data_IF_020716950089
#
_entry.id   IF_020716950089
#
_cell.length_a   1.000
_cell.length_b   1.000
_cell.length_c   1.000
_cell.angle_alpha   90.00
_cell.angle_beta   90.00
_cell.angle_gamma   90.00
#
_symmetry.space_group_name_H-M   'P 1'
#
loop_
_entity.id
_entity.type
_entity.pdbx_description
1 polymer ?
#
# COMPACT_ATOMS: atom_id res chain seq x y z
N UNK A 1 -7.78 9.30 36.98
CA UNK A 1 -8.27 8.31 35.78
C UNK A 1 -7.55 8.26 34.74
N UNK A 2 -6.39 7.61 34.46
CA UNK A 2 -5.34 7.61 33.64
C UNK A 2 -5.79 6.67 32.48
N UNK A 3 -6.97 7.79 31.50
CA UNK A 3 -6.98 6.99 30.33
C UNK A 3 -6.35 6.12 29.51
N UNK A 4 -5.31 5.29 29.53
CA UNK A 4 -4.51 4.52 28.47
C UNK A 4 -5.90 4.03 27.17
N UNK A 5 -5.58 5.13 26.61
CA UNK A 5 -6.09 4.73 25.53
C UNK A 5 -5.24 3.69 24.43
N UNK A 6 -5.51 2.52 24.67
CA UNK A 6 -4.18 1.43 24.44
C UNK A 6 -5.01 0.91 23.17
N UNK A 7 -5.66 1.62 21.75
CA UNK A 7 -6.03 1.26 21.32
C UNK A 7 -5.42 2.88 21.12
N UNK A 8 -4.59 3.35 19.81
CA UNK A 8 -3.97 4.00 18.88
C UNK A 8 -5.45 4.40 17.76
N UNK A 9 -6.12 5.72 17.71
CA UNK A 9 -6.66 6.30 16.75
C UNK A 9 -6.84 5.64 15.96
N UNK A 10 -7.16 4.69 15.42
CA UNK A 10 -7.38 3.75 14.28
C UNK A 10 -8.34 4.25 13.98
N UNK A 11 -8.40 4.93 12.49
CA UNK A 11 -9.14 6.04 12.42
C UNK A 11 -10.55 5.18 11.68
N UNK A 12 -11.56 5.49 11.58
CA UNK A 12 -13.16 4.54 11.30
C UNK A 12 -12.98 4.00 10.03
N UNK A 13 -12.04 4.61 9.03
CA UNK A 13 -11.61 4.09 7.86
C UNK A 13 -10.57 2.32 8.18
N UNK A 14 -9.76 2.69 9.19
CA UNK A 14 -9.28 1.09 8.64
C UNK A 14 -9.82 0.19 9.68
N UNK A 15 -10.05 0.70 10.39
CA UNK A 15 -10.79 -0.52 11.36
C UNK A 15 -12.38 -1.24 10.46
N UNK A 16 -12.98 -0.42 9.66
CA UNK A 16 -13.91 -0.82 8.39
C UNK A 16 -13.30 -1.79 7.00
N UNK A 17 -12.09 -1.39 7.08
CA UNK A 17 -11.09 -2.14 5.93
C UNK A 17 -11.08 -3.63 6.97
N UNK A 18 -10.41 -3.70 8.08
CA UNK A 18 -10.26 -4.46 8.77
C UNK A 18 -11.58 -5.76 9.16
N UNK A 19 -12.49 -5.08 9.46
CA UNK A 19 -13.89 -5.87 9.32
C UNK A 19 -13.92 -6.13 8.18
N UNK A 20 -13.93 -5.70 6.97
CA UNK A 20 -14.11 -6.45 5.66
C UNK A 20 -13.31 -7.38 5.11
N UNK A 21 -12.07 -7.49 5.54
CA UNK A 21 -11.12 -8.52 5.50
C UNK A 21 -10.91 -9.38 6.12
N UNK A 22 -11.52 -9.71 7.24
CA UNK A 22 -11.81 -10.37 8.22
C UNK A 22 -13.45 -11.67 7.94
N UNK A 23 -14.08 -10.58 7.51
CA UNK A 23 -15.37 -10.85 7.09
C UNK A 23 -15.32 -11.94 5.76
N UNK A 24 -14.53 -11.39 4.95
CA UNK A 24 -14.50 -11.76 3.77
C UNK A 24 -13.29 -13.42 3.07
N UNK A 25 -12.43 -13.45 4.38
CA UNK A 25 -11.38 -14.28 4.61
C UNK A 25 -9.64 -13.58 3.93
N UNK A 26 -9.54 -12.09 3.94
CA UNK A 26 -9.07 -12.05 2.92
C UNK A 26 -7.14 -11.48 3.59
N UNK A 27 -6.35 -12.15 3.03
CA UNK A 27 -4.94 -12.18 3.79
C UNK A 27 -4.39 -11.15 3.43
N UNK A 28 -4.32 -10.74 2.03
CA UNK A 28 -3.54 -10.72 0.87
C UNK A 28 -4.36 -8.95 1.07
N UNK A 29 -3.42 -7.60 0.73
CA UNK A 29 -3.95 -6.55 0.72
C UNK A 29 -2.74 -5.80 0.25
N UNK A 30 -3.15 -5.17 -1.13
CA UNK A 30 -2.50 -3.73 -2.21
C UNK A 30 -3.37 -2.94 -1.14
N UNK A 31 -2.09 -2.14 -1.39
CA UNK A 31 -2.33 -0.36 -1.10
C UNK A 31 -1.50 0.35 -1.80
N UNK A 32 -2.04 1.22 -2.81
CA UNK A 32 -0.84 2.06 -4.19
C UNK A 32 0.19 3.06 -3.09
N UNK A 33 -0.36 3.59 -2.05
CA UNK A 33 0.69 4.19 -1.35
C UNK A 33 0.48 4.55 0.27
N UNK A 34 1.52 4.32 0.81
CA UNK A 34 1.39 4.13 2.63
C UNK A 34 0.48 5.52 3.13
N UNK A 35 -0.07 6.64 2.50
CA UNK A 35 -0.72 7.83 2.58
C UNK A 35 -2.19 7.01 2.70
N UNK A 36 -2.79 5.77 1.70
CA UNK A 36 -3.78 5.41 2.31
C UNK A 36 -4.08 4.73 3.09
N UNK A 37 -2.99 4.20 4.03
CA UNK A 37 -3.17 3.93 5.09
C UNK A 37 -3.61 4.84 6.12
N UNK A 38 -2.56 6.04 6.29
CA UNK A 38 -2.09 7.15 7.13
C UNK A 38 -1.67 8.20 6.41
N UNK A 39 -1.70 9.60 7.07
CA UNK A 39 -1.49 10.93 6.31
C UNK A 39 0.13 11.04 6.92
N UNK A 40 -0.04 10.52 8.11
CA UNK A 40 1.52 10.31 9.07
C UNK A 40 1.88 9.30 8.65
N UNK A 41 3.60 9.20 8.16
CA UNK A 41 3.99 8.14 7.54
C UNK A 41 4.19 7.64 8.62
N UNK A 42 5.00 7.51 10.07
CA UNK A 42 4.57 6.97 11.25
C UNK A 42 3.49 5.78 11.25
N UNK A 43 2.19 6.54 11.33
CA UNK A 43 1.28 5.70 11.77
C UNK A 43 0.98 5.02 10.59
N UNK A 44 1.29 4.94 9.30
CA UNK A 44 1.15 4.68 8.04
C UNK A 44 1.57 2.88 8.17
N UNK A 45 2.74 2.90 8.74
CA UNK A 45 3.56 1.65 9.28
C UNK A 45 3.23 1.07 10.37
N UNK A 46 2.63 1.49 11.71
CA UNK A 46 1.71 1.02 12.61
C UNK A 46 0.61 0.74 12.37
N UNK A 47 -0.50 1.38 11.31
CA UNK A 47 -1.51 0.97 10.13
C UNK A 47 -1.29 -0.49 9.33
N UNK A 48 -0.51 -0.48 8.94
CA UNK A 48 0.32 -1.55 7.90
C UNK A 48 0.03 -2.65 8.83
N UNK A 49 1.20 -2.80 10.48
CA UNK A 49 1.49 -3.94 10.78
C UNK A 49 0.03 -4.14 11.55
N UNK A 50 -0.50 -3.37 12.47
CA UNK A 50 -2.08 -4.03 12.55
C UNK A 50 -3.09 -4.41 11.61
N UNK A 51 -3.00 -4.20 10.49
CA UNK A 51 -3.77 -4.91 9.33
C UNK A 51 -3.05 -5.86 9.58
N UNK A 52 -1.46 -6.25 9.15
CA UNK A 52 -0.79 -7.91 9.02
C UNK A 52 -1.43 -8.54 9.94
N UNK A 53 -1.18 -8.22 11.43
CA UNK A 53 -1.34 -8.75 12.42
C UNK A 53 -3.13 -9.24 12.60
N UNK A 54 -4.14 -8.42 12.07
CA UNK A 54 -5.75 -8.57 12.06
C UNK A 54 -6.17 -9.48 11.12
N UNK A 55 -5.77 -9.24 10.03
CA UNK A 55 -5.84 -10.34 9.10
C UNK A 55 -5.18 -11.60 9.00
N UNK A 56 -3.86 -11.54 9.64
CA UNK A 56 -3.15 -12.63 9.97
C UNK A 56 -2.38 -13.17 8.38
N UNK A 57 -2.21 -11.89 7.83
CA UNK A 57 -1.77 -11.87 6.51
C UNK A 57 -0.54 -10.56 6.35
N UNK A 58 -0.41 -10.25 5.03
CA UNK A 58 0.92 -9.71 4.78
C UNK A 58 -0.67 -8.15 3.52
N UNK A 59 0.35 -6.95 3.66
CA UNK A 59 -0.37 -5.65 3.17
C UNK A 59 0.87 -5.13 2.34
N UNK A 60 1.17 -5.04 0.96
CA UNK A 60 1.96 -4.47 0.19
C UNK A 60 1.61 -3.01 -0.29
N UNK A 61 2.91 -2.13 -0.15
CA UNK A 61 2.38 -0.89 -0.88
C UNK A 61 3.07 -1.44 -1.94
N UNK A 62 2.19 -0.73 -3.25
CA UNK A 62 3.29 -0.68 -4.38
C UNK A 62 3.96 0.29 -4.57
N UNK A 63 5.49 -0.01 -4.29
CA UNK A 63 6.44 0.82 -5.15
C UNK A 63 5.98 1.33 -6.35
N UNK A 64 5.70 2.76 -5.99
CA UNK A 64 5.93 3.80 -7.78
C UNK A 64 6.55 3.22 -8.60
N UNK A 65 6.51 2.32 -9.28
CA UNK A 65 7.85 2.04 -10.15
C UNK A 65 7.68 3.19 -11.44
N UNK A 66 8.66 4.37 -10.82
CA UNK A 66 9.14 5.57 -11.47
C UNK A 66 9.61 4.62 -12.85
N UNK A 67 8.75 4.52 -14.06
CA UNK A 67 8.40 4.59 -15.30
C UNK A 67 10.25 4.67 -15.52
N UNK A 68 11.27 3.56 -16.03
CA UNK A 68 12.55 4.53 -16.20
C UNK A 68 12.07 4.87 -17.74
N UNK A 69 12.37 6.40 -17.95
CA UNK A 69 12.48 7.17 -19.20
C UNK A 69 13.36 6.38 -20.04
N UNK A 70 13.40 5.46 -20.23
CA UNK A 70 14.45 4.63 -21.33
C UNK A 70 13.82 3.91 -22.46
N UNK A 71 13.07 4.31 -23.30
CA UNK A 71 13.09 3.86 -24.25
C UNK A 71 14.20 4.32 -25.24
N UNK A 72 15.09 3.48 -25.49
CA UNK A 72 16.18 4.01 -26.42
C UNK A 72 15.97 4.45 -28.00
N UNK A 73 16.82 5.16 -28.47
CA UNK A 73 16.04 6.14 -29.49
C UNK A 73 16.01 4.79 -30.31
N UNK A 74 14.84 4.59 -31.30
CA UNK A 74 15.05 3.88 -32.30
C UNK A 74 15.87 3.97 -33.21
N UNK A 75 16.86 3.71 -33.80
CA UNK A 75 17.70 3.80 -34.74
C UNK A 75 16.67 3.74 -35.73
N UNK A 76 16.41 4.33 -36.34
CA UNK A 76 15.45 4.45 -38.12
C UNK A 76 16.94 3.53 -39.02
N UNK A 77 16.76 2.58 -38.96
CA UNK A 77 17.82 1.96 -40.03
C UNK A 77 17.30 2.39 -41.36
N UNK A 78 17.79 3.30 -41.94
CA UNK A 78 17.33 3.30 -43.46
C UNK A 78 18.14 2.67 -44.72
N UNK A 79 18.11 1.26 -44.55
CA UNK A 79 18.09 0.49 -45.55
C UNK A 79 17.02 0.23 -46.72
N UNK A 80 17.64 1.27 -47.93
CA UNK A 80 16.36 1.13 -49.18
C UNK A 80 17.29 1.32 -50.64
N UNK A 81 18.40 0.14 -51.07
CA UNK A 81 19.13 0.47 -52.39
C UNK A 81 17.98 1.00 -53.07
N UNK A 82 18.78 1.48 -54.37
CA UNK A 82 18.38 1.43 -55.33
C UNK A 82 19.97 2.12 -55.96
#
# INVERSE_FOLDING_TARGET
>A
MVFVEKRWQRTLALNALMAYCQGHGIRHVIVPTSEHLNQLPVLADVSKEALEQDIGGQVWIVASMEKPSSYPPTVAKNGGDK
#
